data_IF_032656556505
#
_entry.id   IF_032656556505
#
_cell.length_a   1.000
_cell.length_b   1.000
_cell.length_c   1.000
_cell.angle_alpha   90.00
_cell.angle_beta   90.00
_cell.angle_gamma   90.00
#
_symmetry.space_group_name_H-M   'P 1'
#
loop_
_entity.id
_entity.type
_entity.pdbx_description
1 polymer ?
#
# COMPACT_ATOMS: atom_id res chain seq x y z
N UNK A 1 15.07 14.32 -3.07
CA UNK A 1 14.55 13.31 -1.83
C UNK A 1 14.28 12.17 -2.10
N UNK A 2 13.89 11.91 -3.15
CA UNK A 2 12.98 10.33 -3.11
C UNK A 2 11.99 10.10 -2.70
N UNK A 3 11.00 11.48 -2.60
CA UNK A 3 10.03 11.13 -1.63
C UNK A 3 8.74 10.11 -2.69
N UNK A 4 8.75 10.29 -3.77
CA UNK A 4 7.40 9.64 -4.43
C UNK A 4 8.34 8.26 -4.04
N UNK A 5 9.43 7.61 -4.29
CA UNK A 5 10.09 6.61 -4.74
C UNK A 5 9.87 6.05 -3.33
N UNK A 6 9.69 7.05 -2.22
CA UNK A 6 9.64 6.02 -0.52
C UNK A 6 7.78 5.81 -0.35
N UNK A 7 7.55 6.52 -1.18
CA UNK A 7 5.42 6.23 -0.96
C UNK A 7 5.34 5.22 -1.53
N UNK A 8 6.52 4.36 -2.96
CA UNK A 8 6.15 3.87 -3.61
C UNK A 8 6.43 2.00 -3.12
N UNK A 9 7.63 2.56 -2.58
CA UNK A 9 8.03 1.69 -1.48
C UNK A 9 7.23 1.28 -0.45
N UNK A 10 6.47 2.00 0.46
CA UNK A 10 5.64 1.50 1.27
C UNK A 10 4.62 1.56 0.98
N UNK A 11 3.85 1.76 -0.20
CA UNK A 11 2.56 0.59 -0.99
C UNK A 11 3.15 -0.84 -1.16
N UNK A 12 4.61 -1.01 -1.92
CA UNK A 12 4.91 -2.02 -2.05
C UNK A 12 4.82 -3.03 -0.69
N UNK A 13 5.74 -2.30 0.09
CA UNK A 13 5.87 -3.24 1.72
C UNK A 13 4.73 -3.64 2.41
N UNK A 14 3.24 -2.98 2.12
CA UNK A 14 1.95 -2.57 2.78
C UNK A 14 1.53 -4.11 1.87
N UNK A 15 1.59 -3.83 0.43
CA UNK A 15 0.88 -5.20 -0.09
C UNK A 15 1.87 -6.38 0.27
N UNK A 16 2.76 -6.44 0.34
CA UNK A 16 3.34 -7.66 0.35
C UNK A 16 2.80 -8.00 1.76
N UNK A 17 2.71 -7.76 2.86
CA UNK A 17 2.73 -7.71 4.31
C UNK A 17 1.25 -8.25 4.49
N UNK A 18 0.28 -8.11 3.48
CA UNK A 18 -1.21 -8.02 3.30
C UNK A 18 -1.83 -8.53 2.28
N UNK A 19 -3.14 -9.40 3.00
CA UNK A 19 -3.83 -9.60 1.34
C UNK A 19 -4.64 -8.66 0.79
N UNK A 20 -5.00 -8.59 -0.32
CA UNK A 20 -5.57 -7.88 -1.47
C UNK A 20 -7.26 -7.88 -0.59
N UNK A 21 -8.15 -8.60 -0.53
CA UNK A 21 -8.78 -8.84 0.59
C UNK A 21 -9.09 -8.30 1.75
N UNK A 22 -7.86 -8.17 2.31
CA UNK A 22 -8.05 -7.60 4.06
C UNK A 22 -7.44 -5.99 3.63
N UNK A 23 -6.88 -5.38 3.01
CA UNK A 23 -6.16 -4.55 2.74
C UNK A 23 -6.88 -3.25 1.24
N UNK A 24 -7.11 -2.79 1.20
CA UNK A 24 -7.24 -1.61 0.51
C UNK A 24 -6.47 -0.17 0.44
N UNK A 25 -6.08 0.00 -0.98
CA UNK A 25 -5.04 1.34 -0.92
C UNK A 25 -5.75 2.27 -1.78
N UNK A 26 -5.79 3.49 -1.64
CA UNK A 26 -6.13 4.61 -2.33
C UNK A 26 -4.64 5.71 -2.52
N UNK A 27 -4.47 5.60 -3.82
CA UNK A 27 -3.17 6.54 -4.15
C UNK A 27 -3.94 8.20 -4.99
N UNK A 28 -3.09 9.06 -4.72
CA UNK A 28 -3.84 10.65 -4.79
C UNK A 28 -2.37 11.39 -5.02
N UNK A 29 -2.55 11.64 -6.50
CA UNK A 29 -1.35 12.66 -6.75
C UNK A 29 -1.47 14.20 -6.28
N UNK A 30 -0.96 14.60 -5.97
CA UNK A 30 -1.11 16.24 -5.70
C UNK A 30 -0.68 17.46 -6.75
N UNK A 31 0.40 16.55 -7.48
CA UNK A 31 0.87 17.22 -8.65
C UNK A 31 -0.08 16.56 -9.86
N UNK A 32 0.02 17.49 -10.97
CA UNK A 32 -0.53 16.53 -12.33
C UNK A 32 0.69 16.60 -13.02
N UNK A 33 0.84 14.87 -13.12
CA UNK A 33 2.28 14.62 -13.98
C UNK A 33 2.14 15.13 -15.36
N UNK A 34 1.73 16.06 -15.90
CA UNK A 34 2.13 17.19 -16.99
C UNK A 34 2.89 18.54 -16.56
N UNK A 35 3.14 18.57 -15.35
CA UNK A 35 3.77 20.10 -15.11
C UNK A 35 5.36 19.34 -15.24
N UNK A 36 5.69 18.20 -15.02
CA UNK A 36 7.00 17.47 -14.94
C UNK A 36 7.86 17.31 -16.50
N UNK A 37 7.17 18.55 -17.36
CA UNK A 37 8.02 18.52 -19.04
C UNK A 37 9.60 19.58 -18.47
N UNK A 38 10.30 19.07 -17.97
CA UNK A 38 12.11 19.35 -18.16
C UNK A 38 12.33 18.48 -17.73
N UNK A 39 13.40 18.06 -18.89
CA UNK A 39 14.67 17.40 -18.74
C UNK A 39 15.31 15.93 -18.00
N UNK A 40 15.47 15.09 -18.75
CA UNK A 40 16.50 13.72 -18.00
C UNK A 40 16.47 13.56 -16.78
N UNK A 41 15.67 12.67 -16.03
CA UNK A 41 16.04 11.30 -15.32
C UNK A 41 14.71 11.31 -14.40
N UNK A 42 14.01 9.98 -14.78
CA UNK A 42 12.83 8.76 -14.03
C UNK A 42 12.06 9.57 -13.78
N UNK A 43 11.38 11.04 -13.78
CA UNK A 43 10.34 11.57 -12.97
C UNK A 43 9.10 11.56 -14.21
N UNK A 44 8.03 10.33 -14.34
CA UNK A 44 7.05 10.76 -15.29
C UNK A 44 5.83 9.73 -14.79
N UNK A 45 5.80 9.67 -13.82
CA UNK A 45 4.61 8.20 -13.38
C UNK A 45 4.00 8.76 -11.68
N UNK A 46 4.47 9.43 -10.94
CA UNK A 46 4.04 9.77 -9.85
C UNK A 46 3.59 8.15 -9.16
N UNK A 47 2.61 8.27 -8.79
CA UNK A 47 1.88 7.05 -7.53
C UNK A 47 1.48 5.75 -8.61
N UNK A 48 1.04 6.64 -10.24
CA UNK A 48 0.40 5.97 -11.39
C UNK A 48 1.26 4.22 -11.28
N UNK A 49 2.69 4.09 -11.08
CA UNK A 49 3.80 3.08 -11.18
C UNK A 49 2.48 1.91 -10.30
N UNK A 50 2.28 2.18 -8.89
CA UNK A 50 1.26 1.22 -8.19
C UNK A 50 0.02 0.83 -8.15
N UNK A 51 -0.67 1.06 -9.60
CA UNK A 51 -1.99 0.92 -9.67
C UNK A 51 -1.76 -0.95 -10.45
N UNK A 52 -0.67 -1.36 -10.77
CA UNK A 52 -0.54 -2.14 -11.33
C UNK A 52 -0.82 -3.63 -10.26
N UNK A 53 -0.73 -3.14 -8.92
CA UNK A 53 -0.65 -3.81 -7.35
C UNK A 53 -2.10 -4.00 -7.32
N UNK A 54 -2.38 -5.29 -6.72
CA UNK A 54 -4.01 -5.67 -6.73
C UNK A 54 -4.48 -5.16 -5.36
N UNK A 55 -3.81 -4.10 -4.49
CA UNK A 55 -4.27 -3.63 -3.29
C UNK A 55 -4.94 -2.39 -3.70
N UNK A 56 -4.93 -1.85 -4.86
CA UNK A 56 -4.64 -0.60 -5.23
C UNK A 56 -6.24 -0.21 -5.82
N UNK A 57 -7.11 0.04 -5.30
CA UNK A 57 -8.43 0.12 -5.71
C UNK A 57 -8.94 1.31 -6.12
N UNK A 58 -7.91 2.75 -5.83
CA UNK A 58 -8.32 3.97 -6.73
C UNK A 58 -7.44 4.44 -6.68
N UNK A 59 -7.28 5.46 -7.90
CA UNK A 59 -5.97 6.32 -8.07
C UNK A 59 -6.15 7.25 -8.58
N UNK A 60 -6.53 8.41 -7.81
CA UNK A 60 -7.03 10.17 -8.20
C UNK A 60 -5.72 11.28 -8.75
N UNK A 61 -5.73 12.09 -9.37
CA UNK A 61 -4.55 12.97 -9.78
C UNK A 61 -5.62 14.85 -9.51
N UNK A 62 -5.06 15.17 -9.44
CA UNK A 62 -5.29 16.59 -9.05
C UNK A 62 -5.45 17.40 -10.14
N UNK A 63 -5.87 16.63 -11.10
CA UNK A 63 -6.48 17.50 -12.21
C UNK A 63 -7.84 17.20 -12.61
N UNK A 64 -8.52 16.64 -12.14
CA UNK A 64 -10.09 15.83 -12.26
C UNK A 64 -10.77 16.73 -10.62
N UNK A 65 -11.81 17.65 -10.62
CA UNK A 65 -12.44 18.10 -9.76
C UNK A 65 -13.81 17.27 -9.79
N UNK A 66 -14.62 16.45 -10.69
CA UNK A 66 -15.19 15.77 -10.46
C UNK A 66 -15.11 14.48 -9.75
N UNK A 67 -13.96 13.79 -10.17
CA UNK A 67 -13.68 12.74 -9.51
C UNK A 67 -12.78 13.10 -7.94
N UNK A 68 -12.66 14.27 -7.80
CA UNK A 68 -12.07 14.76 -6.36
C UNK A 68 -13.18 14.95 -5.08
N UNK A 69 -14.11 15.11 -6.44
CA UNK A 69 -15.66 15.40 -5.30
C UNK A 69 -16.51 14.12 -4.77
N UNK A 70 -16.49 12.96 -5.84
CA UNK A 70 -17.11 12.23 -5.30
C UNK A 70 -16.13 11.52 -4.69
N UNK A 71 -14.70 10.74 -4.71
CA UNK A 71 -13.80 10.60 -3.73
C UNK A 71 -13.79 10.98 -2.21
N UNK A 72 -14.10 12.40 -2.00
CA UNK A 72 -13.88 12.86 -1.26
C UNK A 72 -15.44 13.34 -0.19
N UNK A 73 -16.54 12.35 -1.50
CA UNK A 73 -17.39 12.11 -0.58
C UNK A 73 -18.20 10.63 -0.43
N UNK A 74 -17.48 9.68 -0.88
CA UNK A 74 -17.60 8.41 -0.78
C UNK A 74 -16.46 8.00 0.52
N UNK A 75 -15.21 8.65 0.20
CA UNK A 75 -14.38 8.42 1.23
C UNK A 75 -14.66 9.16 3.27
N UNK A 76 -15.75 10.39 3.02
CA UNK A 76 -16.65 10.28 3.73
C UNK A 76 -17.60 9.62 4.83
N UNK A 77 -18.68 8.95 3.42
CA UNK A 77 -19.63 7.76 3.76
C UNK A 77 -18.79 6.72 4.47
N UNK A 78 -17.90 6.59 3.83
CA UNK A 78 -17.36 5.02 3.86
C UNK A 78 -16.54 5.55 5.69
N UNK A 79 -16.31 6.09 6.15
CA UNK A 79 -15.91 6.64 7.33
C UNK A 79 -16.73 7.16 8.08
N UNK A 80 -18.03 7.18 7.80
CA UNK A 80 -19.18 7.32 8.32
C UNK A 80 -19.70 5.97 8.57
N UNK A 81 -19.79 4.80 7.39
CA UNK A 81 -20.27 3.61 7.90
C UNK A 81 -19.44 2.91 8.48
N UNK A 82 -18.33 2.82 8.43
CA UNK A 82 -17.46 2.35 9.18
C UNK A 82 -17.39 2.66 10.93
N UNK A 83 -18.28 4.08 11.14
CA UNK A 83 -18.58 4.38 12.60
C UNK A 83 -19.68 3.69 12.96
N UNK A 84 -20.59 3.82 12.54
CA UNK A 84 -22.11 3.05 12.51
C UNK A 84 -21.37 1.88 12.58
N UNK A 85 -20.71 0.73 12.22
CA UNK A 85 -20.68 -0.37 12.26
C UNK A 85 -19.94 -0.77 13.55
N UNK A 86 -19.05 -0.23 13.51
CA UNK A 86 -17.53 0.12 14.44
C UNK A 86 -18.54 0.04 15.85
N UNK A 87 -19.50 1.00 15.91
CA UNK A 87 -20.51 1.36 17.01
C UNK A 87 -19.37 2.09 17.88
N UNK A 88 -18.89 1.61 19.01
CA UNK A 88 -18.16 2.15 20.59
C UNK A 88 -16.66 1.47 20.53
N UNK A 89 -16.67 0.16 19.68
CA UNK A 89 -15.22 -0.67 19.49
C UNK A 89 -14.21 0.53 18.76
N UNK A 90 -13.19 -0.29 18.51
CA UNK A 90 -12.46 -0.35 17.99
C UNK A 90 -11.98 -0.90 16.92
N UNK A 91 -11.61 -0.43 15.62
CA UNK A 91 -11.09 -1.44 14.48
C UNK A 91 -10.08 -2.57 14.59
N UNK A 92 -9.38 -2.18 15.81
CA UNK A 92 -8.15 -3.31 16.08
C UNK A 92 -8.54 -4.41 16.94
N UNK A 93 -9.82 -3.49 17.95
CA UNK A 93 -10.20 -4.94 18.89
C UNK A 93 -11.41 -5.65 17.62
N UNK A 94 -12.21 -4.88 17.10
CA UNK A 94 -13.45 -5.87 16.21
C UNK A 94 -12.91 -6.69 15.48
N UNK A 95 -10.98 -6.43 14.75
CA UNK A 95 -10.32 -7.11 13.67
C UNK A 95 -9.80 -8.16 14.47
N UNK A 96 -8.98 -8.15 15.58
CA UNK A 96 -8.59 -9.17 16.59
C UNK A 96 -9.80 -10.30 17.16
N UNK A 97 -10.78 -9.80 17.26
CA UNK A 97 -12.22 -10.59 18.31
C UNK A 97 -12.28 -11.47 16.74
N UNK A 98 -12.38 -11.26 15.82
CA UNK A 98 -12.60 -11.90 14.39
C UNK A 98 -11.35 -12.87 14.00
N UNK A 99 -10.25 -12.37 14.21
CA UNK A 99 -8.75 -13.45 13.75
C UNK A 99 -9.37 -14.80 15.03
N UNK A 100 -9.57 -14.50 16.05
CA UNK A 100 -9.59 -15.30 16.78
C UNK A 100 -10.83 -16.19 16.69
N UNK A 101 -12.44 -15.78 16.71
CA UNK A 101 -13.47 -16.10 16.13
C UNK A 101 -13.21 -17.37 15.22
N UNK A 102 -12.48 -16.91 14.17
CA UNK A 102 -12.15 -17.58 12.83
C UNK A 102 -11.90 -18.53 12.74
N UNK A 103 -10.57 -18.76 13.74
CA UNK A 103 -9.77 -19.74 14.07
C UNK A 103 -10.17 -20.81 15.05
N UNK A 104 -11.56 -20.05 15.39
CA UNK A 104 -12.23 -20.88 16.82
C UNK A 104 -12.83 -21.89 15.46
N UNK A 105 -13.81 -20.97 14.74
CA UNK A 105 -14.78 -22.01 13.45
C UNK A 105 -13.94 -23.03 12.86
N UNK A 106 -12.50 -22.22 12.88
CA UNK A 106 -11.80 -23.65 11.54
C UNK A 106 -11.35 -24.38 12.55
N UNK A 107 -11.28 -24.77 13.73
CA UNK A 107 -10.51 -25.24 14.45
C UNK A 107 -11.70 -26.34 15.27
N UNK A 108 -12.79 -26.11 15.11
CA UNK A 108 -14.43 -26.60 15.57
C UNK A 108 -14.72 -27.88 13.99
N UNK A 109 -14.52 -26.77 12.66
CA UNK A 109 -14.52 -27.74 11.78
C UNK A 109 -13.75 -28.87 11.15
N UNK A 110 -12.37 -28.90 11.92
CA UNK A 110 -11.49 -29.19 11.90
C UNK A 110 -11.17 -30.60 12.59
N UNK A 111 -12.28 -30.28 13.62
CA UNK A 111 -12.62 -31.89 15.29
C UNK A 111 -13.65 -32.54 14.61
N UNK A 112 -13.83 -32.32 13.56
CA UNK A 112 -15.50 -33.62 12.97
C UNK A 112 -14.74 -34.97 12.38
N UNK A 113 -13.50 -34.74 11.99
CA UNK A 113 -13.07 -35.89 11.14
C UNK A 113 -12.01 -36.55 12.09
N UNK A 114 -12.24 -37.14 12.95
CA UNK A 114 -11.36 -38.21 13.55
C UNK A 114 -12.50 -39.50 14.25
N UNK A 115 -12.42 -40.28 13.47
CA UNK A 115 -12.45 -42.03 13.34
C UNK A 115 -13.28 -42.48 14.09
N UNK A 116 -14.82 -43.16 13.96
CA UNK A 116 -15.78 -43.73 14.61
C UNK A 116 -15.32 -45.09 14.83
N UNK A 117 -15.44 -45.54 15.84
CA UNK A 117 -15.69 -47.15 15.86
C UNK A 117 -16.85 -47.22 17.77
N UNK A 118 -17.15 -48.36 17.03
CA UNK A 118 -18.23 -49.48 18.46
C UNK A 118 -19.61 -48.51 18.96
N UNK A 119 -20.66 -49.26 18.76
CA UNK A 119 -21.33 -49.67 19.28
C UNK A 119 -22.51 -48.99 20.43
N UNK A 120 -23.91 -48.66 20.06
CA UNK A 120 -25.06 -48.37 20.64
C UNK A 120 -26.22 -48.39 20.01
N UNK A 121 -27.16 -49.22 20.53
CA UNK A 121 -28.38 -49.40 19.98
C UNK A 121 -29.44 -48.64 19.77
N UNK A 122 -30.43 -48.67 19.38
CA UNK A 122 -31.35 -47.09 18.65
C UNK A 122 -32.15 -47.28 19.49
N UNK A 123 -32.16 -46.26 20.47
CA UNK A 123 -33.68 -45.96 21.19
C UNK A 123 -33.86 -44.66 20.62
N UNK A 124 -35.03 -45.27 19.87
CA UNK A 124 -35.97 -44.15 19.31
C UNK A 124 -36.73 -43.30 20.36
N UNK A 125 -36.40 -41.80 20.34
CA UNK A 125 -37.26 -40.86 20.71
C UNK A 125 -36.80 -39.84 20.27
N UNK A 126 -37.73 -39.41 18.84
CA UNK A 126 -37.69 -38.07 18.31
C UNK A 126 -38.57 -37.15 19.15
N UNK A 127 -37.82 -36.34 20.24
CA UNK A 127 -37.95 -35.20 20.62
C UNK A 127 -38.01 -33.83 19.50
N UNK A 128 -39.18 -33.78 19.09
CA UNK A 128 -39.21 -32.22 17.81
C UNK A 128 -39.15 -31.14 19.06
N UNK A 129 -38.29 -30.73 19.67
CA UNK A 129 -38.18 -29.36 19.99
C UNK A 129 -37.83 -29.11 18.55
N UNK A 130 -38.71 -27.74 18.41
CA UNK A 130 -38.07 -26.56 17.46
C UNK A 130 -36.71 -25.69 17.98
N UNK A 131 -35.48 -26.67 17.81
CA UNK A 131 -34.55 -26.01 17.69
C UNK A 131 -34.82 -24.89 16.31
N UNK A 132 -34.59 -23.58 17.28
CA UNK A 132 -34.36 -22.31 16.28
C UNK A 132 -33.35 -22.67 15.37
N UNK A 133 -33.34 -22.95 14.40
CA UNK A 133 -31.83 -23.72 13.80
C UNK A 133 -30.96 -22.20 13.61
N UNK A 134 -29.55 -22.07 14.40
CA UNK A 134 -28.58 -20.96 14.65
C UNK A 134 -28.79 -21.10 13.29
N UNK A 135 -29.46 -19.51 13.58
CA UNK A 135 -29.54 -18.19 12.47
C UNK A 135 -27.87 -18.46 11.71
N UNK A 136 -27.41 -18.92 10.72
CA UNK A 136 -25.90 -18.62 10.54
C UNK A 136 -25.84 -17.11 10.38
N UNK A 137 -25.28 -16.61 11.66
CA UNK A 137 -24.78 -15.36 11.51
C UNK A 137 -24.24 -14.56 10.46
N UNK A 138 -24.79 -14.17 9.46
CA UNK A 138 -24.44 -13.64 8.14
C UNK A 138 -23.13 -13.01 8.56
N UNK A 139 -21.83 -13.58 8.13
CA UNK A 139 -20.75 -13.15 8.93
C UNK A 139 -20.69 -11.83 8.44
N UNK A 140 -21.14 -10.94 9.27
CA UNK A 140 -20.51 -9.51 8.79
C UNK A 140 -19.38 -9.21 7.65
N UNK A 141 -19.88 -8.50 6.72
CA UNK A 141 -18.81 -8.22 5.44
C UNK A 141 -17.18 -8.26 6.26
N UNK A 142 -16.34 -8.62 5.75
CA UNK A 142 -15.08 -8.08 6.19
C UNK A 142 -14.86 -6.69 6.04
N UNK A 143 -14.23 -5.80 7.18
CA UNK A 143 -13.91 -4.37 7.01
C UNK A 143 -12.67 -4.84 6.58
N UNK A 144 -11.76 -4.42 5.30
CA UNK A 144 -10.52 -4.29 5.06
C UNK A 144 -10.04 -2.97 5.85
N UNK A 145 -8.82 -2.91 6.20
CA UNK A 145 -8.32 -1.98 6.39
C UNK A 145 -7.66 -1.18 4.77
N UNK A 146 -8.31 0.19 5.51
CA UNK A 146 -8.06 1.23 4.33
C UNK A 146 -6.53 2.10 4.43
N UNK A 147 -5.76 2.13 3.20
CA UNK A 147 -4.58 3.14 3.55
C UNK A 147 -4.90 4.18 2.39
N UNK A 148 -5.20 5.22 2.73
CA UNK A 148 -4.84 6.79 1.47
C UNK A 148 -3.85 7.27 1.66
N UNK A 149 -3.02 6.88 0.88
CA UNK A 149 -1.62 7.61 0.11
C UNK A 149 -1.57 8.60 -0.47
N UNK A 150 -1.14 9.97 0.22
CA UNK A 150 -0.93 11.29 -1.15
C UNK A 150 0.09 11.71 -1.38
N UNK A 151 0.39 12.09 -2.20
CA UNK A 151 1.71 12.84 -2.79
C UNK A 151 1.72 14.03 -3.13
N UNK A 152 2.37 14.96 -2.20
CA UNK A 152 2.07 16.13 -2.44
C UNK A 152 1.07 17.02 -1.45
N UNK A 153 0.74 16.55 -0.48
CA UNK A 153 -0.61 17.03 -0.12
C UNK A 153 -0.15 18.84 0.13
N UNK A 154 0.69 19.45 0.01
CA UNK A 154 0.83 21.02 -0.38
C UNK A 154 0.19 21.49 -1.51
N UNK A 155 0.47 20.89 -2.36
CA UNK A 155 -0.12 20.54 -4.11
C UNK A 155 -1.74 20.89 -3.95
N UNK A 156 -2.05 20.07 -2.96
CA UNK A 156 -3.69 20.20 -2.89
C UNK A 156 -4.31 21.34 -2.72
N UNK A 157 -3.76 22.31 -0.93
CA UNK A 157 -4.21 23.05 -0.54
C UNK A 157 -3.85 24.49 -1.39
N UNK A 158 -2.90 24.66 -2.28
CA UNK A 158 -2.12 25.65 -2.96
C UNK A 158 -2.02 24.77 -4.98
N UNK A 159 -3.22 24.82 -5.55
CA UNK A 159 -2.91 24.19 -6.84
C UNK A 159 -2.67 25.50 -7.52
N UNK A 160 -2.05 25.05 -8.48
CA UNK A 160 -2.14 26.20 -9.37
C UNK A 160 -2.67 27.08 -10.14
N UNK A 161 -2.46 28.62 -10.20
CA UNK A 161 -3.38 29.18 -11.01
C UNK A 161 -3.82 28.67 -12.37
N UNK A 162 -4.81 28.45 -12.83
CA UNK A 162 -5.06 27.37 -14.04
C UNK A 162 -5.43 26.19 -13.80
N UNK A 163 -5.45 25.51 -12.41
CA UNK A 163 -5.44 23.89 -12.49
C UNK A 163 -6.73 23.95 -12.09
N UNK A 164 -7.54 22.49 -12.72
CA UNK A 164 -9.03 22.51 -12.50
C UNK A 164 -9.52 21.88 -11.45
N UNK A 165 -8.75 21.15 -10.48
CA UNK A 165 -8.54 20.80 -9.43
C UNK A 165 -9.30 21.87 -8.08
N UNK A 166 -8.69 22.77 -8.56
CA UNK A 166 -8.37 24.04 -7.51
C UNK A 166 -10.30 23.61 -6.88
N UNK A 167 -11.36 23.95 -7.42
CA UNK A 167 -12.81 24.12 -6.46
C UNK A 167 -12.95 22.78 -5.87
N UNK A 168 -12.20 21.52 -6.00
CA UNK A 168 -12.73 20.63 -5.38
C UNK A 168 -11.75 20.37 -4.35
N UNK A 169 -10.47 20.69 -4.08
CA UNK A 169 -9.60 20.56 -3.44
C UNK A 169 -9.91 20.62 -1.80
N UNK A 170 -10.41 21.68 -1.49
CA UNK A 170 -11.09 22.22 0.18
C UNK A 170 -12.28 21.34 0.68
N UNK A 171 -12.98 20.11 -0.74
CA UNK A 171 -13.42 19.09 0.06
C UNK A 171 -12.47 17.97 -0.20
N UNK A 172 -11.40 17.50 -0.72
CA UNK A 172 -10.60 16.27 -0.18
C UNK A 172 -10.02 16.72 1.19
N UNK A 173 -9.64 17.89 1.00
CA UNK A 173 -8.20 18.15 2.65
C UNK A 173 -9.49 17.89 3.83
N UNK A 174 -11.15 18.42 4.04
CA UNK A 174 -11.54 18.08 4.78
C UNK A 174 -11.89 16.65 4.93
N UNK A 175 -11.93 15.71 3.82
CA UNK A 175 -11.76 14.40 4.58
C UNK A 175 -10.77 13.31 4.60
N UNK A 176 -9.71 14.44 4.22
CA UNK A 176 -8.26 13.66 4.56
C UNK A 176 -8.16 14.06 6.24
N UNK A 177 -8.60 15.58 6.87
CA UNK A 177 -8.21 15.73 7.92
C UNK A 177 -9.71 15.27 8.79
N UNK A 178 -10.61 14.33 8.47
CA UNK A 178 -11.89 13.07 9.10
C UNK A 178 -11.05 12.24 8.79
N UNK A 179 -9.93 11.68 8.15
CA UNK A 179 -9.07 10.49 8.26
C UNK A 179 -8.06 10.46 9.29
N UNK A 180 -7.57 12.09 9.65
CA UNK A 180 -6.53 12.29 10.36
C UNK A 180 -6.88 12.22 11.63
N UNK A 181 -8.45 12.54 11.73
CA UNK A 181 -8.98 12.73 13.09
C UNK A 181 -9.29 11.47 13.78
N UNK A 182 -10.17 10.60 12.99
CA UNK A 182 -10.82 9.21 13.21
C UNK A 182 -10.49 8.09 13.10
N UNK A 183 -9.59 7.78 11.59
CA UNK A 183 -9.57 7.13 11.02
C UNK A 183 -8.47 5.93 11.68
N UNK A 184 -7.82 6.12 12.96
CA UNK A 184 -7.25 5.23 13.74
C UNK A 184 -7.86 4.17 14.03
N UNK A 185 -9.10 4.93 14.76
CA UNK A 185 -10.57 4.14 15.09
C UNK A 185 -11.58 3.14 14.39
N UNK A 186 -11.27 3.69 12.92
CA UNK A 186 -12.17 2.84 12.10
C UNK A 186 -11.35 2.52 10.81
N UNK A 187 -9.85 2.36 11.34
CA UNK A 187 -9.02 1.19 10.30
C UNK A 187 -8.91 2.47 8.95
N UNK A 188 -8.64 3.26 8.37
CA UNK A 188 -8.47 3.96 8.20
C UNK A 188 -7.37 4.86 8.27
N UNK A 189 -6.22 4.70 7.06
CA UNK A 189 -4.86 5.31 7.88
C UNK A 189 -4.54 5.99 6.73
N UNK A 190 -3.87 7.25 6.82
CA UNK A 190 -3.10 8.56 6.00
C UNK A 190 -1.48 8.38 5.82
N UNK A 191 -0.84 8.06 4.88
CA UNK A 191 0.27 8.31 4.73
C UNK A 191 0.19 9.81 3.56
N UNK A 192 0.66 10.82 4.15
CA UNK A 192 0.81 12.27 3.38
C UNK A 192 2.25 12.76 2.97
N UNK A 193 2.34 12.94 1.80
CA UNK A 193 3.84 13.34 1.93
C UNK A 193 3.48 14.61 1.64
N UNK A 194 4.77 15.62 2.78
CA UNK A 194 4.52 16.79 2.23
C UNK A 194 6.03 17.98 1.81
N UNK A 195 6.09 19.18 1.98
CA UNK A 195 7.38 19.77 1.62
C UNK A 195 7.84 20.16 3.18
N UNK A 196 8.60 20.65 3.54
CA UNK A 196 9.08 20.87 4.83
C UNK A 196 8.74 22.73 4.91
N UNK A 197 8.21 23.12 5.91
CA UNK A 197 7.61 23.78 6.44
C UNK A 197 6.37 24.65 5.40
N UNK A 198 5.77 23.45 4.75
CA UNK A 198 4.42 23.65 3.81
C UNK A 198 3.53 24.44 4.55
N UNK A 199 2.63 24.71 3.72
CA UNK A 199 1.15 25.29 4.10
C UNK A 199 0.21 23.90 4.83
N UNK A 200 0.77 22.91 4.90
CA UNK A 200 0.01 21.84 5.25
C UNK A 200 0.40 21.72 6.93
N UNK A 201 1.78 22.04 7.51
CA UNK A 201 2.31 22.03 8.67
C UNK A 201 1.51 22.07 9.88
N UNK A 202 0.22 23.02 9.70
CA UNK A 202 -0.84 23.23 10.79
C UNK A 202 -1.86 22.53 10.46
N UNK A 203 -2.17 21.51 9.70
CA UNK A 203 -3.32 20.53 9.55
C UNK A 203 -3.39 19.49 9.83
N UNK A 204 -4.49 18.79 10.92
CA UNK A 204 -4.66 17.41 11.32
C UNK A 204 -4.13 16.57 10.86
N UNK A 205 -3.67 16.30 9.47
CA UNK A 205 -2.74 15.09 9.22
C UNK A 205 -0.82 15.61 9.37
N UNK A 206 -0.17 16.78 9.59
CA UNK A 206 0.38 16.95 10.66
C UNK A 206 0.76 17.02 11.87
N UNK A 207 -0.31 17.65 12.67
CA UNK A 207 -0.69 17.51 14.12
C UNK A 207 -1.22 15.86 14.60
N UNK A 208 -1.65 14.79 13.91
CA UNK A 208 -1.88 13.90 13.81
C UNK A 208 -1.05 12.48 14.02
N UNK A 209 0.07 13.27 12.93
CA UNK A 209 0.68 12.02 12.60
C UNK A 209 1.88 11.56 13.76
N UNK A 210 1.49 10.36 14.07
CA UNK A 210 2.25 9.23 14.63
C UNK A 210 3.92 8.59 14.31
N UNK A 211 4.14 8.50 13.06
CA UNK A 211 5.26 8.56 12.55
C UNK A 211 5.67 9.96 11.41
N UNK A 212 6.67 10.38 11.96
CA UNK A 212 6.90 11.32 10.65
C UNK A 212 8.55 10.77 9.99
N UNK A 213 8.55 11.02 8.50
CA UNK A 213 9.41 10.92 7.98
C UNK A 213 10.21 11.92 7.38
N UNK A 214 11.67 12.51 7.77
CA UNK A 214 12.37 13.32 7.35
C UNK A 214 13.08 13.00 6.43
N UNK A 215 12.87 13.15 4.94
CA UNK A 215 14.13 12.94 4.07
C UNK A 215 15.03 14.17 3.59
N UNK A 216 16.33 13.58 3.57
CA UNK A 216 17.12 14.50 3.33
C UNK A 216 17.21 15.05 2.04
N UNK A 217 17.68 16.41 1.83
CA UNK A 217 18.34 16.79 0.66
C UNK A 217 19.15 15.98 -0.30
N UNK A 218 18.71 15.69 -1.27
CA UNK A 218 20.19 14.57 -1.76
C UNK A 218 20.89 15.51 -2.73
N UNK A 219 22.45 15.41 -2.11
CA UNK A 219 23.59 16.13 -3.33
C UNK A 219 23.62 15.37 -4.45
N UNK A 220 25.33 16.03 -4.81
CA UNK A 220 25.77 15.44 -5.79
C UNK A 220 27.13 15.18 -5.71
N UNK A 221 28.04 14.97 -4.72
CA UNK A 221 29.09 14.80 -3.85
C UNK A 221 28.85 13.79 -3.38
N UNK A 222 30.05 12.84 -3.49
CA UNK A 222 30.39 11.59 -2.85
C UNK A 222 29.52 11.06 -1.44
N UNK A 223 30.15 12.48 -0.72
CA UNK A 223 29.71 12.31 0.87
C UNK A 223 28.04 12.96 0.89
N UNK A 224 27.64 13.48 -0.13
CA UNK A 224 26.40 13.78 -0.03
C UNK A 224 24.88 12.91 0.18
N UNK A 225 24.15 13.16 0.98
CA UNK A 225 22.65 11.31 1.10
C UNK A 225 22.80 11.56 -0.24
N UNK A 226 22.36 10.06 -0.62
CA UNK A 226 21.38 9.34 -1.61
C UNK A 226 20.08 9.49 -1.14
N UNK A 227 19.38 9.91 -2.45
CA UNK A 227 17.80 10.05 -2.35
C UNK A 227 17.29 8.68 -1.76
N UNK A 228 16.83 9.54 -1.15
CA UNK A 228 15.70 7.81 -0.40
C UNK A 228 16.69 7.93 1.53
N UNK A 229 17.30 8.78 1.59
CA UNK A 229 18.01 8.67 2.49
C UNK A 229 17.42 9.67 3.63
N UNK A 230 17.39 9.58 5.08
CA UNK A 230 16.45 10.39 5.72
C UNK A 230 15.88 9.76 7.69
N UNK A 231 15.44 10.44 8.14
CA UNK A 231 15.15 10.07 9.58
C UNK A 231 13.68 9.51 9.49
N UNK A 232 13.14 8.53 10.52
CA UNK A 232 12.12 8.20 11.03
C UNK A 232 12.19 8.70 12.69
N UNK A 233 11.24 9.35 12.91
CA UNK A 233 10.73 10.25 13.86
C UNK A 233 8.90 9.76 14.87
N UNK A 234 9.18 8.96 15.85
CA UNK A 234 7.90 8.37 16.44
C UNK A 234 7.85 9.53 17.52
N UNK A 235 6.30 9.01 18.00
CA UNK A 235 5.76 9.86 19.14
C UNK A 235 6.16 10.29 20.24
N UNK A 236 7.66 8.92 20.52
CA UNK A 236 8.39 9.43 21.36
C UNK A 236 9.49 10.03 21.57
N UNK A 237 9.43 10.69 20.43
CA UNK A 237 10.69 11.67 19.80
C UNK A 237 11.91 11.04 19.24
N UNK A 238 12.21 9.53 19.58
CA UNK A 238 12.78 8.52 19.24
C UNK A 238 13.12 8.73 17.74
N UNK A 239 14.59 9.15 17.14
CA UNK A 239 14.82 9.09 15.85
C UNK A 239 15.70 8.22 15.20
N UNK A 240 15.44 7.33 14.01
CA UNK A 240 16.08 6.21 13.97
C UNK A 240 16.54 7.07 11.92
N UNK A 241 17.93 6.78 11.58
CA UNK A 241 17.97 7.02 10.26
C UNK A 241 17.62 5.72 9.28
N UNK A 242 17.50 6.20 8.16
CA UNK A 242 17.46 4.57 7.24
C UNK A 242 17.39 5.35 5.75
N UNK A 243 17.60 4.56 5.14
CA UNK A 243 18.00 4.65 3.93
C UNK A 243 16.62 3.92 3.47
N UNK A 244 15.83 4.38 1.86
CA UNK A 244 14.68 3.89 1.60
C UNK A 244 15.05 3.30 0.57
N UNK A 245 14.22 2.50 0.22
CA UNK A 245 14.05 0.95 -0.98
C UNK A 245 13.96 1.94 -2.34
N UNK A 246 13.98 1.39 -3.06
CA UNK A 246 14.20 2.27 -4.77
C UNK A 246 13.50 0.53 -4.83
N UNK A 247 12.03 0.88 -5.22
CA UNK A 247 11.03 -0.44 -5.92
C UNK A 247 11.21 -0.18 -7.56
N UNK A 248 11.21 0.84 -7.98
CA UNK A 248 10.99 1.22 -9.77
C UNK A 248 12.43 1.37 -10.43
N UNK A 249 13.63 0.89 -9.53
CA UNK A 249 14.69 0.61 -10.00
C UNK A 249 14.66 -0.77 -10.99
N UNK A 250 15.13 -0.37 -12.66
CA UNK A 250 14.97 -1.22 -13.67
C UNK A 250 15.95 -2.32 -13.26
N UNK A 251 15.46 -3.76 -13.41
CA UNK A 251 17.17 -4.48 -12.97
C UNK A 251 17.67 -4.65 -14.14
N UNK A 252 18.80 -4.65 -14.48
CA UNK A 252 19.74 -4.41 -15.11
C UNK A 252 19.48 -5.75 -15.84
N UNK A 253 19.30 -6.11 -17.09
CA UNK A 253 19.31 -7.39 -17.92
C UNK A 253 20.71 -7.80 -18.59
N UNK A 254 21.93 -7.06 -17.49
CA UNK A 254 23.06 -7.56 -17.45
C UNK A 254 22.61 -9.20 -17.18
N UNK A 255 23.44 -9.69 -18.07
CA UNK A 255 23.15 -11.21 -17.98
C UNK A 255 23.99 -11.92 -16.39
N UNK A 256 23.30 -12.85 -15.96
CA UNK A 256 23.65 -13.23 -14.67
C UNK A 256 24.99 -13.53 -15.05
N UNK A 257 25.58 -12.92 -13.41
CA UNK A 257 26.91 -13.17 -12.88
C UNK A 257 26.95 -14.19 -13.00
N UNK A 258 26.95 -15.50 -13.82
CA UNK A 258 28.08 -17.18 -14.45
C UNK A 258 28.77 -16.71 -14.70
N UNK A 259 30.01 -17.18 -14.15
CA UNK A 259 31.44 -16.82 -14.56
C UNK A 259 31.76 -17.59 -15.83
N UNK A 260 32.20 -16.84 -16.68
CA UNK A 260 32.62 -16.90 -18.19
C UNK A 260 33.94 -17.87 -17.67
N UNK A 261 34.01 -19.25 -18.38
CA UNK A 261 35.26 -19.84 -18.64
C UNK A 261 35.48 -19.75 -19.99
N UNK A 262 36.75 -18.89 -19.61
CA UNK A 262 37.54 -18.50 -21.00
C UNK A 262 38.83 -20.01 -21.10
N UNK A 263 38.60 -20.84 -22.02
CA UNK A 263 40.72 -21.56 -21.87
C UNK A 263 41.83 -20.53 -22.09
N UNK A 264 42.64 -20.71 -21.41
CA UNK A 264 43.79 -20.30 -21.68
C UNK A 264 44.73 -21.17 -22.33
N UNK A 265 45.52 -21.05 -23.52
CA UNK A 265 46.35 -21.66 -23.98
C UNK A 265 47.76 -21.27 -23.92
N UNK A 266 48.70 -21.51 -24.71
CA UNK A 266 49.90 -21.03 -24.61
C UNK A 266 49.88 -20.25 -25.53
N UNK A 267 49.56 -20.04 -26.23
CA UNK A 267 49.73 -19.28 -27.56
C UNK A 267 49.16 -17.90 -27.18
N UNK A 268 47.86 -17.76 -26.42
CA UNK A 268 47.34 -16.44 -25.94
C UNK A 268 47.86 -16.07 -24.58
N UNK A 269 48.91 -16.67 -23.75
CA UNK A 269 50.03 -16.24 -22.83
C UNK A 269 50.29 -14.68 -22.69
N UNK A 270 50.11 -14.03 -21.84
CA UNK A 270 49.87 -12.37 -21.99
C UNK A 270 49.26 -11.36 -22.77
N UNK A 271 48.18 -11.95 -23.24
CA UNK A 271 46.94 -11.53 -23.74
C UNK A 271 46.34 -10.86 -22.86
N UNK A 272 45.53 -9.66 -22.95
CA UNK A 272 44.71 -8.85 -21.74
C UNK A 272 43.19 -9.88 -21.54
N UNK A 273 42.29 -9.99 -20.70
CA UNK A 273 41.66 -11.44 -20.41
C UNK A 273 40.56 -10.73 -21.04
N UNK A 274 39.99 -11.99 -21.62
CA UNK A 274 39.07 -11.66 -22.44
C UNK A 274 37.79 -10.52 -21.90
N UNK A 275 37.50 -9.62 -22.62
CA UNK A 275 36.15 -8.52 -21.89
C UNK A 275 35.57 -9.13 -22.78
N UNK A 276 34.62 -9.89 -22.02
CA UNK A 276 32.78 -9.56 -22.32
C UNK A 276 32.34 -8.71 -22.70
N UNK A 277 31.90 -8.57 -23.64
CA UNK A 277 30.76 -7.61 -24.60
C UNK A 277 30.08 -7.52 -23.57
N UNK A 278 29.40 -6.97 -22.08
CA UNK A 278 28.21 -6.50 -21.85
C UNK A 278 26.83 -6.40 -22.86
N UNK A 279 26.68 -6.97 -23.24
CA UNK A 279 25.42 -6.63 -24.13
C UNK A 279 24.05 -6.04 -22.87
N UNK A 280 23.92 -4.74 -23.55
CA UNK A 280 23.28 -3.90 -22.94
C UNK A 280 21.63 -4.48 -23.84
N UNK A 281 20.97 -6.15 -23.09
CA UNK A 281 20.18 -5.94 -23.42
C UNK A 281 19.03 -4.86 -22.53
N UNK A 282 18.07 -4.71 -23.13
CA UNK A 282 17.22 -3.26 -22.93
C UNK A 282 16.72 -3.70 -21.50
N UNK A 283 16.01 -2.31 -20.57
CA UNK A 283 15.89 -2.58 -19.16
C UNK A 283 14.63 -3.82 -18.84
N UNK A 284 15.05 -4.42 -17.87
CA UNK A 284 14.54 -5.44 -17.04
C UNK A 284 13.15 -4.29 -16.80
N UNK A 285 12.30 -5.90 -16.08
CA UNK A 285 11.30 -5.65 -14.76
C UNK A 285 11.47 -4.85 -13.89
N UNK A 286 10.99 -4.14 -13.39
CA UNK A 286 11.16 -3.13 -11.81
C UNK A 286 10.84 -4.34 -11.00
N UNK A 287 11.51 -4.20 -9.74
CA UNK A 287 11.37 -4.51 -8.56
C UNK A 287 9.41 -5.05 -7.94
N UNK A 288 8.99 -3.59 -8.36
CA UNK A 288 7.45 -3.48 -8.36
C UNK A 288 6.87 -4.12 -8.87
N UNK A 289 6.99 -4.37 -10.37
CA UNK A 289 6.40 -5.01 -11.20
C UNK A 289 6.28 -6.55 -10.98
N UNK A 290 7.84 -7.12 -10.40
CA UNK A 290 7.45 -8.36 -9.92
C UNK A 290 7.02 -8.17 -9.17
N UNK A 291 6.90 -7.92 -8.46
CA UNK A 291 6.34 -8.01 -6.61
C UNK A 291 4.47 -8.10 -7.17
N UNK A 292 4.22 -7.20 -7.95
CA UNK A 292 2.63 -6.94 -8.66
C UNK A 292 2.65 -8.36 -9.51
N UNK A 293 3.15 -8.82 -10.06
CA UNK A 293 2.74 -10.32 -10.87
C UNK A 293 3.06 -11.30 -10.11
N UNK A 294 3.41 -11.07 -9.37
CA UNK A 294 3.30 -12.09 -8.07
C UNK A 294 2.19 -11.92 -7.04
N UNK A 295 1.79 -10.81 -6.66
CA UNK A 295 0.71 -10.74 -5.78
C UNK A 295 -0.35 -11.06 -6.60
N UNK A 296 -0.58 -10.74 -7.83
CA UNK A 296 -1.64 -10.91 -8.80
C UNK A 296 -1.77 -12.89 -8.90
N UNK A 297 -0.80 -13.37 -9.08
CA UNK A 297 -0.95 -14.91 -9.14
C UNK A 297 -1.12 -15.04 -7.54
N UNK A 298 -0.64 -14.77 -6.52
CA UNK A 298 -1.13 -15.26 -5.11
C UNK A 298 -2.73 -14.49 -4.75
N UNK A 299 -3.39 -13.73 -5.40
CA UNK A 299 -4.38 -13.36 -4.59
C UNK A 299 -5.40 -14.52 -5.70
N UNK A 300 -5.11 -14.86 -7.33
CA UNK A 300 -5.84 -15.56 -7.66
C UNK A 300 -6.48 -16.86 -7.20
N UNK A 301 -4.61 -17.87 -6.91
CA UNK A 301 -4.53 -19.06 -5.80
C UNK A 301 -5.53 -18.95 -4.37
N UNK A 302 -5.76 -18.01 -3.76
CA UNK A 302 -6.89 -17.77 -3.01
C UNK A 302 -7.98 -17.20 -3.22
N UNK A 303 -8.42 -17.09 -4.26
CA UNK A 303 -9.56 -16.11 -4.48
C UNK A 303 -9.98 -15.23 -3.33
N UNK A 304 -9.31 -14.75 -3.59
CA UNK A 304 -8.76 -13.40 -2.59
C UNK A 304 -9.88 -12.27 -3.70
N UNK A 305 -10.84 -11.69 -2.87
CA UNK A 305 -12.21 -10.91 -3.66
C UNK A 305 -11.23 -9.29 -3.15
N UNK A 306 -11.40 -8.80 -4.52
CA UNK A 306 -10.75 -7.49 -4.13
C UNK A 306 -11.75 -6.65 -3.33
N UNK A 307 -11.12 -5.61 -2.33
CA UNK A 307 -11.61 -4.54 -1.78
C UNK A 307 -12.25 -3.77 -2.86
N UNK A 308 -13.76 -3.14 -2.78
CA UNK A 308 -14.21 -2.31 -3.45
C UNK A 308 -13.90 -0.67 -3.71
N UNK A 309 -13.84 -0.06 -4.85
CA UNK A 309 -13.17 1.05 -5.22
C UNK A 309 -13.86 1.97 -4.31
N UNK A 310 -13.61 3.43 -4.21
CA UNK A 310 -14.19 4.34 -3.55
C UNK A 310 -14.75 5.73 -4.68
N UNK A 311 -14.59 5.01 -6.24
CA UNK A 311 -15.01 5.49 -7.24
C UNK A 311 -15.59 4.48 -7.94
#
# INVERSE_FOLDING_TARGET
>A
SGRTELLRAVVASRAAAERPDRLGIVLMDGRDGVSAGGTTSGGGDGLRVCTDVPHVTTHLTANDPVRMREFAQSLSAELKRRAELLGRSTFAEWHTGRELSGRMVTQRATGTTATGDLDSPPSSTIRLRPGAAPRQTEAAPPLPRLVVVVDDLDALVSPALGSPGRPAAGSVMRALEAVAREGGRLGVHLVAATAPGGRTADTEPARKATLRVTLDAPGTGPDDPAPGRGSLTRTDGRTTPFQGGRVTGRIPRTATLRPTVVPLDWQRMGDPPTRRPVRELGNGPTDLALLASALERAAREVSATEVPSLL
#
